data_IF_098559512626
#
_entry.id   IF_098559512626
#
_cell.length_a   1.000
_cell.length_b   1.000
_cell.length_c   1.000
_cell.angle_alpha   90.00
_cell.angle_beta   90.00
_cell.angle_gamma   90.00
#
_symmetry.space_group_name_H-M   'P 1'
#
loop_
_entity.id
_entity.type
_entity.pdbx_description
1 polymer ?
#
# COMPACT_ATOMS: atom_id res chain seq x y z
N UNK A 1 -14.55 -27.30 -27.03
CA UNK A 1 -13.95 -26.17 -26.50
C UNK A 1 -14.64 -26.13 -25.55
N UNK A 2 -14.36 -25.58 -24.42
CA UNK A 2 -15.21 -25.20 -22.54
C UNK A 2 -15.14 -23.58 -22.82
N UNK A 3 -16.74 -23.40 -23.05
CA UNK A 3 -16.42 -21.88 -23.35
C UNK A 3 -16.44 -21.37 -21.45
N UNK A 4 -16.11 -20.22 -20.92
CA UNK A 4 -16.26 -19.92 -19.71
C UNK A 4 -17.08 -18.69 -20.10
N UNK A 5 -17.32 -18.50 -19.33
CA UNK A 5 -19.17 -17.17 -19.41
C UNK A 5 -19.09 -16.50 -18.24
N UNK A 6 -19.24 -15.80 -17.88
CA UNK A 6 -19.41 -14.66 -16.80
C UNK A 6 -21.16 -14.20 -17.00
N UNK A 7 -21.61 -13.93 -15.92
CA UNK A 7 -23.38 -12.90 -16.44
C UNK A 7 -22.95 -11.49 -16.53
N UNK A 8 -23.78 -10.46 -17.23
CA UNK A 8 -23.31 -9.31 -17.42
C UNK A 8 -23.34 -8.57 -15.79
N UNK A 9 -24.46 -8.62 -14.77
CA UNK A 9 -24.16 -8.39 -13.36
C UNK A 9 -23.38 -9.10 -12.63
N UNK A 10 -22.41 -10.38 -12.69
CA UNK A 10 -21.03 -10.67 -11.73
C UNK A 10 -20.40 -9.86 -12.00
N UNK A 11 -19.74 -9.21 -10.51
CA UNK A 11 -18.48 -8.30 -10.45
C UNK A 11 -17.18 -9.20 -11.32
N UNK A 12 -16.81 -7.52 -11.79
CA UNK A 12 -15.48 -7.55 -12.56
C UNK A 12 -14.13 -8.68 -11.73
N UNK A 13 -14.26 -9.22 -10.62
CA UNK A 13 -13.32 -9.42 -9.57
C UNK A 13 -13.44 -11.12 -10.53
N UNK A 14 -14.86 -11.64 -10.28
CA UNK A 14 -15.28 -13.06 -10.56
C UNK A 14 -15.12 -13.23 -12.00
N UNK A 15 -15.05 -12.08 -12.97
CA UNK A 15 -14.62 -12.57 -14.35
C UNK A 15 -12.95 -12.91 -14.27
N UNK A 16 -12.60 -11.59 -13.49
CA UNK A 16 -10.67 -12.40 -13.26
C UNK A 16 -10.25 -13.40 -12.76
N UNK A 17 -11.15 -14.26 -11.46
CA UNK A 17 -11.06 -15.75 -11.31
C UNK A 17 -11.69 -16.40 -12.25
N UNK A 18 -12.63 -16.53 -13.10
CA UNK A 18 -13.02 -17.55 -14.18
C UNK A 18 -11.64 -17.41 -15.17
N UNK A 19 -10.76 -16.32 -15.19
CA UNK A 19 -9.64 -16.46 -16.60
C UNK A 19 -8.77 -17.21 -16.23
N UNK A 20 -8.43 -17.13 -15.01
CA UNK A 20 -7.09 -17.31 -13.88
C UNK A 20 -7.82 -18.98 -13.64
N UNK A 21 -8.88 -19.15 -13.10
CA UNK A 21 -9.10 -21.03 -12.68
C UNK A 21 -9.03 -21.44 -14.58
N UNK A 22 -9.44 -20.64 -15.43
CA UNK A 22 -9.75 -21.41 -16.32
C UNK A 22 -8.47 -21.59 -17.14
N UNK A 23 -7.35 -20.52 -16.75
CA UNK A 23 -6.33 -20.11 -17.76
C UNK A 23 -6.66 -19.61 -18.93
N UNK A 24 -7.26 -18.72 -19.27
CA UNK A 24 -8.02 -17.97 -20.42
C UNK A 24 -7.84 -16.82 -20.39
N UNK A 25 -7.54 -16.09 -21.79
CA UNK A 25 -7.55 -14.82 -21.62
C UNK A 25 -8.72 -13.72 -21.87
N UNK A 26 -9.65 -14.65 -22.38
CA UNK A 26 -10.69 -13.93 -23.11
C UNK A 26 -11.97 -14.89 -22.46
N UNK A 27 -12.78 -14.43 -21.75
CA UNK A 27 -14.51 -15.26 -21.27
C UNK A 27 -15.32 -14.10 -21.76
N UNK A 28 -16.18 -14.87 -22.26
CA UNK A 28 -17.87 -15.08 -22.64
C UNK A 28 -18.25 -13.87 -21.81
N UNK A 29 -19.45 -12.44 -21.79
CA UNK A 29 -20.44 -11.98 -21.22
C UNK A 29 -21.54 -11.98 -21.79
N UNK A 30 -22.85 -12.83 -20.97
CA UNK A 30 -23.53 -13.49 -20.92
C UNK A 30 -24.75 -12.63 -20.36
N UNK A 31 -26.03 -12.03 -20.56
CA UNK A 31 -27.27 -11.75 -20.41
C UNK A 31 -28.50 -13.15 -20.08
N UNK A 32 -28.16 -13.67 -19.48
CA UNK A 32 -29.29 -15.28 -19.29
C UNK A 32 -28.39 -15.88 -20.36
N UNK A 33 -29.55 -16.39 -21.97
CA UNK A 33 -28.93 -17.10 -22.68
C UNK A 33 -28.38 -16.43 -23.86
N UNK A 34 -28.51 -14.82 -23.69
CA UNK A 34 -28.15 -14.18 -24.86
C UNK A 34 -26.70 -14.01 -24.23
N UNK A 35 -25.84 -13.83 -26.00
CA UNK A 35 -24.15 -13.38 -25.71
C UNK A 35 -24.56 -12.00 -25.61
N UNK A 36 -23.53 -11.43 -25.00
CA UNK A 36 -23.58 -9.38 -24.60
C UNK A 36 -22.26 -9.41 -25.50
N UNK A 37 -21.34 -9.83 -24.88
CA UNK A 37 -19.88 -9.70 -25.65
C UNK A 37 -19.00 -10.55 -24.65
N UNK A 38 -17.61 -9.97 -24.90
CA UNK A 38 -16.22 -10.61 -24.93
C UNK A 38 -15.90 -9.87 -23.82
N UNK A 39 -14.99 -10.43 -22.38
CA UNK A 39 -14.23 -9.32 -21.54
C UNK A 39 -12.78 -9.90 -21.95
N UNK A 40 -11.78 -9.15 -22.14
CA UNK A 40 -10.65 -9.70 -22.23
C UNK A 40 -10.12 -9.24 -21.00
N UNK A 41 -8.52 -10.27 -20.78
CA UNK A 41 -7.80 -9.38 -19.16
C UNK A 41 -7.25 -7.96 -19.24
N UNK A 42 -6.99 -7.41 -20.21
CA UNK A 42 -6.35 -6.22 -20.28
C UNK A 42 -7.89 -5.21 -20.12
N UNK A 43 -8.67 -5.92 -20.30
CA UNK A 43 -9.80 -4.70 -20.44
C UNK A 43 -10.53 -4.62 -18.78
N UNK A 44 -9.89 -5.61 -17.66
CA UNK A 44 -10.32 -5.94 -16.71
C UNK A 44 -8.95 -5.08 -15.51
N UNK A 45 -7.60 -4.83 -16.18
CA UNK A 45 -6.35 -4.54 -16.31
C UNK A 45 -6.48 -3.22 -15.82
N UNK A 46 -6.96 -2.59 -17.55
CA UNK A 46 -7.42 -1.51 -17.64
C UNK A 46 -8.51 -0.45 -16.94
N UNK A 47 -8.93 -1.30 -16.74
CA UNK A 47 -10.60 -0.76 -15.34
C UNK A 47 -10.02 -0.45 -14.30
N UNK A 48 -8.92 -1.82 -12.97
CA UNK A 48 -8.71 -1.88 -12.23
C UNK A 48 -7.46 -0.85 -12.11
N UNK A 49 -6.77 -0.38 -13.25
CA UNK A 49 -5.55 0.07 -13.23
C UNK A 49 -5.73 1.62 -13.80
N UNK A 50 -6.91 1.91 -13.94
CA UNK A 50 -7.45 3.19 -14.54
C UNK A 50 -7.59 4.07 -13.35
N UNK A 51 -8.19 4.03 -12.32
CA UNK A 51 -8.48 4.85 -11.42
C UNK A 51 -7.00 4.94 -10.58
N UNK A 52 -6.11 3.83 -10.57
CA UNK A 52 -4.63 4.07 -9.46
C UNK A 52 -4.09 4.98 -10.65
N UNK A 53 -4.26 5.11 -11.84
CA UNK A 53 -2.87 5.84 -12.76
C UNK A 53 -3.57 7.37 -12.32
N UNK A 54 -4.98 7.23 -12.39
CA UNK A 54 -5.31 9.01 -11.81
C UNK A 54 -5.00 9.43 -10.74
N UNK A 55 -5.04 8.90 -9.93
CA UNK A 55 -4.27 9.12 -8.55
C UNK A 55 -2.99 9.30 -8.25
N UNK A 56 -2.21 8.49 -9.50
CA UNK A 56 -0.50 8.03 -9.28
C UNK A 56 -0.40 9.72 -10.45
N UNK A 57 -1.38 9.71 -11.19
CA UNK A 57 -0.85 11.23 -12.17
C UNK A 57 -1.16 12.31 -11.10
N UNK A 58 -2.05 12.42 -10.37
CA UNK A 58 -2.61 13.28 -9.10
C UNK A 58 -1.69 13.69 -8.02
N UNK A 59 -1.00 12.53 -7.55
CA UNK A 59 0.50 12.81 -6.87
C UNK A 59 1.34 13.02 -7.47
N UNK A 60 1.28 13.04 -8.66
CA UNK A 60 2.82 13.50 -9.46
C UNK A 60 3.03 15.25 -9.64
N UNK A 61 1.63 15.69 -10.18
CA UNK A 61 1.73 17.07 -10.10
C UNK A 61 1.19 17.80 -9.20
N UNK A 62 1.14 17.06 -7.89
CA UNK A 62 0.86 17.75 -6.59
C UNK A 62 1.89 18.96 -6.46
N UNK A 63 1.77 19.99 -6.13
CA UNK A 63 2.36 21.44 -5.88
C UNK A 63 2.65 21.28 -4.69
N UNK A 64 1.65 20.81 -4.16
CA UNK A 64 1.39 21.94 -2.03
C UNK A 64 1.46 20.54 -1.57
N UNK A 65 1.33 20.17 -0.20
CA UNK A 65 1.21 19.46 1.07
C UNK A 65 -0.59 19.02 0.87
N UNK A 66 -1.25 20.17 0.68
CA UNK A 66 -2.76 19.99 0.47
C UNK A 66 -3.37 18.93 -0.84
N UNK A 67 -2.50 19.08 -1.71
CA UNK A 67 -2.64 18.39 -3.03
C UNK A 67 -2.64 17.08 -2.54
N UNK A 68 -1.28 16.91 -2.21
CA UNK A 68 -0.95 15.26 -1.63
C UNK A 68 -1.83 14.97 -0.31
N UNK A 69 -2.65 15.49 0.14
CA UNK A 69 -3.24 15.47 1.41
C UNK A 69 -4.97 14.52 0.44
N UNK A 70 -5.25 16.10 -0.58
CA UNK A 70 -6.14 14.71 -1.35
C UNK A 70 -6.08 13.85 -1.94
N UNK A 71 -4.96 13.75 -2.74
CA UNK A 71 -4.10 11.98 -3.59
C UNK A 71 -3.98 11.32 -2.21
N UNK A 72 -3.96 11.66 -0.65
CA UNK A 72 -3.80 10.61 0.18
C UNK A 72 -5.25 9.91 0.80
N UNK A 73 -6.08 10.90 0.11
CA UNK A 73 -7.36 9.97 0.96
C UNK A 73 -8.40 9.63 -0.31
N UNK A 74 -7.71 9.90 -1.65
CA UNK A 74 -8.32 9.40 -2.69
C UNK A 74 -7.83 7.77 -2.61
N UNK A 75 -6.75 7.58 -2.51
CA UNK A 75 -5.88 6.35 -2.45
C UNK A 75 -6.32 5.48 -1.16
N UNK A 76 -7.15 6.11 0.05
CA UNK A 76 -7.82 5.47 0.85
C UNK A 76 -9.21 4.65 0.41
N UNK A 77 -9.70 5.64 -0.91
CA UNK A 77 -11.11 5.54 -1.36
C UNK A 77 -11.03 4.16 -2.15
N UNK A 78 -9.91 4.04 -2.83
CA UNK A 78 -9.37 3.50 -3.90
C UNK A 78 -9.42 2.23 -3.54
N UNK A 79 -8.61 1.93 -2.33
CA UNK A 79 -8.34 0.92 -1.37
C UNK A 79 -9.90 0.13 -0.83
N UNK A 80 -10.28 0.97 -0.65
CA UNK A 80 -12.13 0.56 0.23
C UNK A 80 -12.90 0.35 -1.46
N UNK A 81 -12.74 0.63 -2.66
CA UNK A 81 -13.55 0.48 -3.48
C UNK A 81 -13.12 -1.28 -4.25
N UNK A 82 -11.83 -1.34 -4.32
CA UNK A 82 -11.16 -2.46 -4.52
C UNK A 82 -11.35 -3.63 -3.51
N UNK A 83 -11.42 -3.42 -1.96
CA UNK A 83 -12.02 -4.12 -0.94
C UNK A 83 -13.64 -4.79 -1.30
N UNK A 84 -14.30 -3.63 -1.86
CA UNK A 84 -15.65 -4.22 -1.81
C UNK A 84 -15.90 -4.79 -3.12
N UNK A 85 -14.82 -4.76 -4.24
CA UNK A 85 -14.94 -5.46 -5.50
C UNK A 85 -14.26 -7.13 -5.45
N UNK A 86 -14.01 -7.45 -3.81
CA UNK A 86 -13.84 -8.60 -3.40
C UNK A 86 -12.12 -8.81 -4.21
N UNK A 87 -11.32 -8.24 -4.81
CA UNK A 87 -9.95 -8.05 -5.47
C UNK A 87 -8.84 -8.45 -4.59
N UNK A 88 -8.54 -9.25 -5.40
CA UNK A 88 -7.44 -10.05 -4.14
C UNK A 88 -6.59 -9.22 -3.43
N UNK A 89 -6.15 -9.45 -1.94
CA UNK A 89 -5.23 -9.15 -1.14
C UNK A 89 -3.45 -8.38 -1.89
N UNK A 90 -3.40 -9.80 -2.53
CA UNK A 90 -2.24 -9.66 -3.23
C UNK A 90 -1.80 -7.99 -4.32
N UNK A 91 -3.05 -8.17 -4.98
CA UNK A 91 -2.93 -7.36 -5.97
C UNK A 91 -3.84 -5.59 -5.33
N UNK A 92 -4.14 -5.53 -4.43
CA UNK A 92 -4.41 -4.80 -3.32
C UNK A 92 -3.29 -4.02 -3.02
N UNK A 93 -2.42 -4.70 -2.49
CA UNK A 93 -0.94 -4.58 -1.52
C UNK A 93 -0.22 -3.69 -2.97
N UNK A 94 0.09 -4.25 -4.10
CA UNK A 94 0.48 -3.77 -4.96
C UNK A 94 0.72 -2.63 -5.57
N UNK A 95 -0.67 -2.28 -6.04
CA UNK A 95 -1.56 -1.09 -6.33
C UNK A 95 -1.10 -0.07 -5.03
N UNK A 96 -1.37 -0.82 -3.36
CA UNK A 96 -1.26 0.76 -2.28
C UNK A 96 -0.17 1.24 -2.32
N UNK A 97 0.91 -0.09 -2.55
CA UNK A 97 2.32 0.18 -2.35
C UNK A 97 2.98 0.91 -3.43
N UNK A 98 2.42 0.82 -4.84
CA UNK A 98 3.00 1.77 -5.25
C UNK A 98 2.65 3.45 -5.67
N UNK A 99 1.42 3.30 -5.37
CA UNK A 99 0.43 4.82 -4.72
C UNK A 99 1.20 5.32 -3.42
N UNK A 100 1.67 4.51 -2.86
CA UNK A 100 2.21 5.33 -1.39
C UNK A 100 3.20 5.49 -1.76
N UNK A 101 4.54 4.84 -2.16
CA UNK A 101 5.87 5.45 -2.35
C UNK A 101 5.61 6.48 -3.57
N UNK A 102 4.86 6.61 -4.45
CA UNK A 102 4.46 7.80 -5.15
C UNK A 102 4.44 8.83 -4.08
N UNK A 103 3.34 8.81 -3.59
CA UNK A 103 2.61 9.66 -2.46
C UNK A 103 4.08 10.27 -1.36
N UNK A 104 4.77 9.48 -1.19
CA UNK A 104 6.14 9.83 -0.17
C UNK A 104 7.12 10.18 -1.12
N UNK A 105 7.58 9.85 -1.91
CA UNK A 105 8.26 10.16 -3.27
C UNK A 105 8.11 11.88 -2.96
N UNK A 106 6.94 12.34 -3.53
CA UNK A 106 6.58 13.61 -3.78
C UNK A 106 6.56 14.60 -2.90
N UNK A 107 6.36 13.71 -1.43
CA UNK A 107 6.01 14.50 -0.21
C UNK A 107 7.93 15.05 0.30
N UNK A 108 8.56 14.03 0.23
CA UNK A 108 10.31 14.06 -0.05
C UNK A 108 10.19 15.54 -1.07
N UNK A 109 10.26 15.57 -2.48
CA UNK A 109 10.18 16.31 -3.22
C UNK A 109 9.90 17.90 -2.87
N UNK A 110 8.59 18.04 -2.26
CA UNK A 110 8.17 19.11 -1.56
C UNK A 110 8.73 19.38 -0.43
N UNK A 111 8.87 18.54 0.60
CA UNK A 111 9.25 19.22 1.72
C UNK A 111 11.40 19.04 1.98
N UNK A 112 11.67 18.23 1.76
CA UNK A 112 13.43 18.51 1.46
C UNK A 112 13.98 19.20 0.57
N UNK A 113 15.09 20.32 1.16
CA UNK A 113 15.69 21.10 0.27
C UNK A 113 16.45 20.93 -0.61
N UNK A 114 16.80 21.03 -1.65
CA UNK A 114 17.30 21.01 -3.08
C UNK A 114 18.64 20.01 -2.82
N UNK A 115 19.19 21.13 -1.90
CA UNK A 115 20.73 20.27 -2.00
C UNK A 115 20.83 18.55 -1.15
N UNK A 116 19.37 18.91 0.23
CA UNK A 116 19.18 17.61 0.61
C UNK A 116 18.47 16.24 -0.16
N UNK A 117 17.70 16.53 -1.25
CA UNK A 117 17.70 16.02 -2.14
C UNK A 117 18.80 15.75 -3.11
N UNK A 118 19.23 16.01 -3.52
CA UNK A 118 20.77 15.27 -4.21
C UNK A 118 22.01 14.60 -3.66
N UNK A 119 21.41 14.56 -2.05
CA UNK A 119 22.83 14.05 -1.08
C UNK A 119 22.37 12.82 -0.02
N UNK A 120 20.70 12.88 -0.28
CA UNK A 120 19.91 11.55 0.44
C UNK A 120 19.08 10.88 -0.61
N UNK A 121 19.19 9.62 0.48
CA UNK A 121 18.26 8.45 -0.50
C UNK A 121 17.26 8.22 0.58
N UNK A 122 15.70 8.66 0.36
CA UNK A 122 14.61 8.08 1.26
C UNK A 122 14.42 7.05 1.44
N UNK A 123 14.60 6.04 2.46
CA UNK A 123 14.24 4.53 2.51
C UNK A 123 13.08 4.16 3.22
N UNK A 124 11.88 3.56 2.47
CA UNK A 124 10.91 3.16 3.31
C UNK A 124 11.44 1.50 3.92
N UNK A 125 10.99 1.27 5.09
CA UNK A 125 11.22 -0.14 5.65
C UNK A 125 9.98 -0.96 6.04
N UNK A 126 9.81 -2.30 6.73
CA UNK A 126 8.97 -2.65 6.85
C UNK A 126 8.02 -3.19 6.17
N UNK A 127 6.78 -3.42 6.28
CA UNK A 127 5.63 -4.14 5.32
C UNK A 127 5.49 -2.69 4.03
N UNK A 128 5.87 -1.37 4.23
CA UNK A 128 5.95 -0.49 2.97
C UNK A 128 7.22 -1.06 2.43
N UNK A 129 8.06 -1.39 2.94
CA UNK A 129 9.70 -2.02 2.16
C UNK A 129 9.50 -2.98 0.94
N UNK A 130 8.87 -4.34 1.49
CA UNK A 130 8.11 -5.45 1.53
C UNK A 130 7.33 -5.53 0.27
N UNK A 131 6.87 -3.80 0.64
CA UNK A 131 5.05 -3.93 -0.43
C UNK A 131 4.09 -4.55 -0.03
N UNK A 132 3.82 -4.76 1.36
CA UNK A 132 3.02 -5.95 1.71
C UNK A 132 1.96 -5.01 2.38
N UNK A 133 1.65 -3.71 1.76
CA UNK A 133 0.49 -2.58 2.81
C UNK A 133 -0.63 -2.74 2.24
N UNK A 134 -1.88 -3.27 2.50
CA UNK A 134 -3.22 -3.08 1.92
C UNK A 134 -4.23 -1.83 2.58
N UNK A 135 -3.36 -1.59 3.55
CA UNK A 135 -4.26 0.03 4.17
C UNK A 135 -2.63 0.69 4.50
N UNK A 136 -3.04 2.02 5.39
CA UNK A 136 -1.69 2.68 6.12
C UNK A 136 -1.77 1.89 7.25
N UNK A 137 -0.70 1.56 7.56
CA UNK A 137 0.09 1.27 8.82
C UNK A 137 0.52 2.44 9.41
N UNK A 138 1.66 2.50 10.14
CA UNK A 138 2.31 3.14 11.14
C UNK A 138 3.98 3.67 10.11
N UNK A 139 4.18 4.88 10.19
CA UNK A 139 5.49 5.21 9.52
C UNK A 139 6.64 4.43 9.52
N UNK A 140 7.30 3.74 8.86
CA UNK A 140 8.64 3.07 9.13
C UNK A 140 9.34 3.97 7.66
N UNK A 141 10.12 4.52 8.00
CA UNK A 141 11.36 5.57 6.96
C UNK A 141 12.36 6.00 7.59
N UNK A 142 13.52 6.03 7.05
CA UNK A 142 14.83 6.33 7.24
C UNK A 142 15.36 7.44 6.10
N UNK A 143 16.33 7.37 6.16
CA UNK A 143 17.26 8.48 5.81
C UNK A 143 18.84 8.19 5.53
N UNK A 144 19.58 8.17 4.20
CA UNK A 144 20.86 7.92 3.95
C UNK A 144 21.57 8.80 3.36
N UNK A 145 22.21 9.59 4.55
CA UNK A 145 22.97 10.23 3.44
C UNK A 145 24.17 9.92 3.17
N UNK A 146 24.88 10.84 1.59
CA UNK A 146 26.32 10.74 1.00
C UNK A 146 26.86 11.05 1.98
N UNK A 147 26.91 12.03 2.54
CA UNK A 147 27.87 12.60 3.43
C UNK A 147 27.27 13.73 4.77
N UNK A 148 27.93 13.81 5.90
CA UNK A 148 26.98 14.63 6.86
C UNK A 148 26.52 16.00 6.20
N UNK A 149 25.42 16.39 7.19
CA UNK A 149 24.87 17.33 6.77
C UNK A 149 24.59 18.31 7.92
N UNK A 150 23.97 19.55 7.23
CA UNK A 150 23.60 20.51 8.80
C UNK A 150 22.72 20.24 9.50
N UNK A 151 22.57 19.96 10.78
CA UNK A 151 22.01 19.26 11.87
C UNK A 151 20.77 20.28 11.51
N UNK A 152 20.00 21.76 11.21
CA UNK A 152 19.61 22.74 11.91
C UNK A 152 18.54 22.11 10.59
N UNK A 153 19.43 21.88 9.08
CA UNK A 153 18.65 21.43 7.77
C UNK A 153 17.48 20.42 8.29
N UNK A 154 18.61 19.20 8.64
CA UNK A 154 18.10 17.68 8.59
C UNK A 154 17.01 17.98 9.87
N UNK A 155 16.92 18.56 10.53
CA UNK A 155 15.86 18.45 11.90
C UNK A 155 14.60 19.36 11.37
N UNK A 156 14.81 21.03 10.43
CA UNK A 156 13.74 21.35 10.54
C UNK A 156 13.06 20.04 9.45
N UNK A 157 13.73 19.63 7.68
CA UNK A 157 13.10 18.54 7.42
C UNK A 157 12.61 16.94 8.07
N UNK A 158 13.14 16.82 9.00
CA UNK A 158 12.48 15.49 9.92
C UNK A 158 11.28 15.92 10.26
N UNK A 159 11.11 17.10 10.67
CA UNK A 159 10.00 17.85 11.37
C UNK A 159 8.75 17.53 10.57
N UNK A 160 9.08 18.29 9.55
CA UNK A 160 8.46 18.71 8.39
C UNK A 160 7.58 17.48 7.39
N UNK A 161 8.98 16.45 6.97
CA UNK A 161 7.97 15.58 6.46
C UNK A 161 7.37 14.24 7.02
N UNK A 162 8.02 14.20 8.85
CA UNK A 162 7.14 13.42 9.39
C UNK A 162 5.63 14.10 9.70
N UNK A 163 5.37 15.44 9.79
CA UNK A 163 4.09 16.05 9.94
C UNK A 163 3.38 15.70 8.91
N UNK A 164 4.08 15.95 7.39
CA UNK A 164 3.27 15.80 6.48
C UNK A 164 2.62 14.00 5.81
N UNK A 165 3.33 13.54 6.66
CA UNK A 165 2.82 11.93 6.57
C UNK A 165 1.72 11.61 7.44
N UNK A 166 2.17 11.91 9.07
CA UNK A 166 1.06 12.35 10.03
C UNK A 166 -0.47 12.70 9.36
N UNK A 167 -0.65 13.89 8.92
CA UNK A 167 -1.47 14.58 7.97
C UNK A 167 -2.17 13.82 7.19
N UNK A 168 -1.08 13.23 6.12
CA UNK A 168 -1.60 12.00 5.08
C UNK A 168 -2.13 10.57 5.46
N UNK A 169 -2.68 10.57 6.87
CA UNK A 169 -3.05 9.25 7.77
C UNK A 169 -1.91 8.11 8.26
N UNK A 170 -0.16 8.54 7.62
CA UNK A 170 0.28 7.56 7.99
C UNK A 170 0.56 7.79 10.21
N UNK A 171 -0.03 6.96 10.66
CA UNK A 171 0.76 7.54 12.22
C UNK A 171 1.79 7.01 12.30
N UNK A 172 2.24 7.92 13.37
CA UNK A 172 3.88 7.59 14.06
C UNK A 172 4.23 6.15 14.03
N UNK A 173 5.21 5.76 14.17
CA UNK A 173 5.62 4.09 14.50
C UNK A 173 5.67 4.00 15.65
N UNK A 174 5.16 3.05 16.57
CA UNK A 174 5.61 3.14 17.81
C UNK A 174 6.90 2.69 18.11
N UNK A 175 7.86 2.36 17.65
CA UNK A 175 9.28 1.44 17.53
C UNK A 175 9.96 3.00 16.67
N UNK A 176 9.50 3.85 16.47
CA UNK A 176 10.08 5.06 16.22
C UNK A 176 11.08 4.77 15.24
N UNK A 177 11.21 4.28 14.30
CA UNK A 177 11.62 3.71 12.77
C UNK A 177 11.22 4.40 12.44
N UNK A 178 11.79 5.94 12.12
CA UNK A 178 11.24 7.10 10.86
C UNK A 178 12.38 8.23 10.93
N UNK A 179 12.41 8.66 9.96
CA UNK A 179 12.94 9.99 9.51
C UNK A 179 13.68 11.25 10.62
N UNK A 180 12.35 11.49 11.54
CA UNK A 180 12.38 12.18 12.52
C UNK A 180 13.67 11.49 13.59
N UNK A 181 13.31 10.24 14.17
CA UNK A 181 14.76 9.95 14.88
C UNK A 181 16.14 9.78 14.00
N UNK A 182 16.91 10.85 14.63
CA UNK A 182 18.33 10.48 14.08
C UNK A 182 18.84 9.10 13.94
N UNK A 183 18.44 8.52 14.70
CA UNK A 183 19.08 6.55 14.29
C UNK A 183 18.62 6.43 13.16
N UNK A 184 17.96 6.90 12.44
CA UNK A 184 17.21 6.04 11.02
C UNK A 184 17.37 7.14 9.92
N UNK A 185 18.15 8.14 10.52
CA UNK A 185 18.84 9.30 9.46
C UNK A 185 20.21 9.46 9.60
N UNK A 186 20.69 8.28 8.92
CA UNK A 186 22.46 8.65 9.09
C UNK A 186 23.48 8.55 7.92
N UNK A 187 24.26 8.74 7.71
CA UNK A 187 25.37 8.26 6.46
C UNK A 187 25.54 7.13 6.17
N UNK A 188 25.78 6.75 4.93
CA UNK A 188 26.05 5.46 4.68
C UNK A 188 27.06 5.18 5.48
N UNK A 189 28.25 5.61 5.74
CA UNK A 189 29.39 4.96 6.80
C UNK A 189 29.17 4.77 7.85
N UNK A 190 28.22 5.32 8.84
CA UNK A 190 27.71 5.49 9.42
C UNK A 190 26.80 4.27 10.14
N UNK A 191 26.20 3.87 9.06
CA UNK A 191 25.06 2.89 8.79
C UNK A 191 26.37 1.90 8.55
N UNK A 192 27.18 1.57 7.88
CA UNK A 192 28.32 0.71 7.66
C UNK A 192 28.50 0.14 9.05
N UNK A 193 29.15 1.04 10.09
CA UNK A 193 29.50 0.98 11.28
C UNK A 193 28.35 0.48 12.05
N UNK A 194 27.32 0.76 12.09
CA UNK A 194 26.05 0.08 12.67
C UNK A 194 25.97 -1.28 12.22
N UNK A 195 26.45 -1.46 11.30
CA UNK A 195 25.61 -2.85 10.66
C UNK A 195 27.13 -3.95 11.52
N UNK A 196 28.25 -3.56 11.39
CA UNK A 196 29.40 -4.17 12.31
C UNK A 196 28.77 -4.66 13.64
N UNK A 197 28.68 -3.42 14.21
CA UNK A 197 28.41 -3.30 15.61
C UNK A 197 27.26 -4.20 15.98
N UNK A 198 26.12 -4.10 14.93
CA UNK A 198 24.96 -5.07 15.44
C UNK A 198 25.37 -6.66 15.15
N UNK A 199 26.00 -7.00 14.07
CA UNK A 199 26.13 -8.14 13.58
C UNK A 199 27.29 -9.28 14.56
N UNK A 200 27.82 -8.19 15.01
CA UNK A 200 29.42 -8.67 15.96
C UNK A 200 29.09 -9.15 17.16
N UNK A 201 28.02 -8.23 18.01
CA UNK A 201 27.41 -8.21 19.05
C UNK A 201 25.92 -8.29 18.94
N UNK A 202 25.18 -9.60 18.45
CA UNK A 202 23.80 -9.44 18.12
C UNK A 202 23.04 -9.53 19.42
N UNK A 203 22.55 -8.71 20.06
CA UNK A 203 21.45 -8.64 20.86
C UNK A 203 19.94 -8.58 20.43
N UNK A 204 18.79 -8.56 20.81
CA UNK A 204 17.55 -8.74 20.49
C UNK A 204 17.84 -7.07 19.55
N UNK A 205 17.79 -5.96 20.18
CA UNK A 205 17.42 -4.97 19.52
C UNK A 205 18.63 -4.78 18.37
N UNK A 206 19.56 -5.02 18.49
CA UNK A 206 20.37 -5.50 16.97
C UNK A 206 20.05 -6.21 15.99
N UNK A 207 19.44 -7.63 16.11
CA UNK A 207 18.92 -8.66 15.22
C UNK A 207 17.43 -7.52 14.85
N UNK A 208 17.10 -6.85 15.74
CA UNK A 208 15.46 -6.54 15.27
C UNK A 208 15.92 -4.99 14.03
N UNK A 209 17.26 -4.78 14.15
CA UNK A 209 17.77 -3.26 13.46
C UNK A 209 17.91 -3.60 12.09
N UNK A 210 18.87 -4.85 12.20
CA UNK A 210 19.06 -5.67 11.21
C UNK A 210 17.75 -6.05 10.18
N UNK A 211 16.95 -6.73 10.38
CA UNK A 211 15.71 -7.26 9.93
C UNK A 211 14.57 -6.12 9.43
N UNK A 212 14.76 -4.85 10.47
CA UNK A 212 14.10 -3.97 9.94
C UNK A 212 14.94 -3.41 8.59
N UNK A 213 16.23 -2.95 8.79
CA UNK A 213 16.92 -2.27 7.51
C UNK A 213 16.70 -3.43 6.25
N UNK A 214 16.90 -4.91 6.56
CA UNK A 214 16.83 -5.44 5.44
C UNK A 214 15.71 -5.28 4.48
N UNK A 215 14.74 -5.03 4.73
CA UNK A 215 13.48 -5.02 4.20
C UNK A 215 13.47 -3.12 3.96
N UNK A 216 14.29 -2.97 3.88
CA UNK A 216 14.74 -0.96 3.05
C UNK A 216 14.50 -0.99 1.84
N UNK A 217 13.54 -0.46 1.32
CA UNK A 217 13.40 -0.24 -0.12
C UNK A 217 13.39 1.52 -0.20
N UNK A 218 14.53 2.14 -1.33
CA UNK A 218 14.31 2.96 -2.05
C UNK A 218 13.33 3.74 -2.58
N UNK A 219 12.93 5.01 -1.95
CA UNK A 219 11.86 5.91 -2.72
C UNK A 219 12.00 7.11 -3.44
N UNK A 220 13.26 7.46 -3.27
CA UNK A 220 13.32 9.02 -3.88
C UNK A 220 15.14 9.32 -3.34
N UNK A 221 15.31 10.39 -4.10
CA UNK A 221 16.61 11.02 -3.79
C UNK A 221 17.67 10.46 -4.60
N UNK A 222 18.86 10.13 -4.10
CA UNK A 222 20.22 9.08 -4.14
C UNK A 222 19.57 7.89 -3.90
N UNK A 223 18.61 7.18 -4.92
CA UNK A 223 18.43 5.45 -4.68
C UNK A 223 19.57 4.77 -5.11
N UNK A 224 20.46 5.01 -5.71
CA UNK A 224 21.79 3.98 -5.87
C UNK A 224 22.76 4.04 -4.33
N UNK A 225 22.53 4.60 -3.57
CA UNK A 225 22.94 5.22 -1.87
C UNK A 225 22.75 3.39 -1.50
N UNK A 226 21.44 3.07 -1.34
CA UNK A 226 21.08 2.05 -0.88
C UNK A 226 21.35 0.72 -1.14
N UNK A 227 21.83 0.51 -2.68
CA UNK A 227 22.38 -0.96 -2.97
C UNK A 227 23.60 -1.65 -2.11
N UNK A 228 24.20 0.17 -2.40
CA UNK A 228 25.70 -0.40 -1.86
C UNK A 228 25.72 -0.44 -0.22
N UNK A 229 24.69 -0.04 0.73
CA UNK A 229 24.48 0.03 2.35
C UNK A 229 24.18 -1.41 2.32
N UNK A 230 23.35 -2.15 1.20
CA UNK A 230 22.50 -3.33 1.77
C UNK A 230 23.23 -4.05 1.39
N UNK A 231 24.31 -3.55 0.37
CA UNK A 231 25.38 -4.65 0.18
C UNK A 231 26.49 -5.37 1.25
N UNK A 232 26.77 -3.99 1.48
CA UNK A 232 27.50 -4.05 3.07
C UNK A 232 27.05 -5.01 4.46
N UNK A 233 25.80 -4.59 4.67
CA UNK A 233 25.20 -5.63 5.42
C UNK A 233 24.95 -6.97 5.25
N UNK A 234 24.77 -6.99 4.20
CA UNK A 234 25.04 -8.47 3.95
C UNK A 234 26.38 -9.37 3.63
N UNK A 235 27.09 -8.43 3.32
CA UNK A 235 28.22 -9.06 3.71
C UNK A 235 28.93 -9.24 5.33
N UNK A 236 28.78 -8.33 5.87
CA UNK A 236 28.66 -8.38 7.76
C UNK A 236 28.04 -9.57 7.95
N UNK A 237 26.66 -9.63 8.10
CA UNK A 237 26.29 -10.96 8.17
C UNK A 237 26.82 -12.01 7.24
N UNK A 238 26.82 -12.64 6.32
CA UNK A 238 27.83 -13.69 5.75
C UNK A 238 28.83 -13.70 6.75
N UNK A 239 29.59 -12.80 7.09
CA UNK A 239 31.42 -13.05 7.55
C UNK A 239 30.48 -13.69 8.62
N UNK A 240 29.70 -13.44 9.82
CA UNK A 240 29.42 -13.73 11.03
C UNK A 240 28.37 -14.67 11.66
N UNK A 241 28.93 -16.33 11.60
CA UNK A 241 28.68 -17.44 11.85
C UNK A 241 27.15 -17.59 13.02
N UNK A 242 28.21 -16.60 13.95
CA UNK A 242 27.38 -16.62 15.10
C UNK A 242 26.11 -15.90 14.93
N UNK A 243 26.12 -14.87 14.06
CA UNK A 243 24.49 -14.40 14.00
C UNK A 243 23.73 -14.88 13.36
N UNK A 244 24.10 -15.51 12.32
CA UNK A 244 23.48 -16.39 11.50
C UNK A 244 22.39 -17.81 12.58
N UNK A 245 23.51 -18.09 13.20
CA UNK A 245 23.15 -19.36 14.73
C UNK A 245 22.19 -18.55 15.52
N UNK A 246 22.13 -17.84 16.08
CA UNK A 246 21.27 -16.59 16.92
C UNK A 246 20.41 -16.69 16.08
N UNK A 247 20.22 -15.73 14.83
CA UNK A 247 18.74 -15.07 14.39
C UNK A 247 18.00 -16.50 14.14
N UNK A 248 18.31 -17.94 13.77
CA UNK A 248 18.13 -19.01 13.55
C UNK A 248 17.37 -19.69 14.46
N UNK A 249 18.23 -19.62 15.55
CA UNK A 249 17.16 -20.26 17.10
C UNK A 249 16.58 -19.62 17.78
N UNK A 250 16.00 -17.97 16.96
CA UNK A 250 15.06 -17.35 17.74
C UNK A 250 13.70 -17.74 17.54
N UNK A 251 13.06 -17.94 18.27
CA UNK A 251 11.42 -18.25 18.05
C UNK A 251 10.76 -17.29 17.98
N UNK A 252 9.64 -17.67 17.04
CA UNK A 252 8.81 -16.43 16.23
C UNK A 252 8.18 -15.95 17.46
N UNK A 253 8.25 -14.85 18.03
CA UNK A 253 7.72 -14.33 19.29
C UNK A 253 6.37 -14.14 18.84
N UNK A 254 5.34 -14.99 20.18
CA UNK A 254 3.85 -15.32 20.11
C UNK A 254 3.41 -13.68 19.80
N UNK A 255 3.86 -12.77 20.30
CA UNK A 255 3.10 -11.21 20.16
C UNK A 255 3.41 -10.70 18.61
N UNK A 256 3.76 -11.42 17.78
CA UNK A 256 3.89 -10.98 16.50
C UNK A 256 2.93 -12.24 15.68
N UNK A 257 2.83 -13.59 16.49
CA UNK A 257 1.43 -14.48 15.63
C UNK A 257 0.10 -13.73 16.59
N UNK A 258 0.04 -13.21 18.01
CA UNK A 258 -1.02 -12.21 18.18
C UNK A 258 -1.16 -11.04 17.52
N UNK A 259 -0.63 -10.34 17.23
CA UNK A 259 -0.35 -8.82 16.65
C UNK A 259 -0.76 -8.96 15.41
N UNK A 260 -0.69 -10.53 14.42
CA UNK A 260 -0.79 -10.55 13.08
C UNK A 260 -2.40 -11.15 13.36
N UNK A 261 -2.62 -12.11 14.57
CA UNK A 261 -3.99 -12.67 14.49
C UNK A 261 -4.86 -11.49 14.97
N UNK A 262 -4.87 -10.53 15.83
CA UNK A 262 -5.56 -9.48 16.24
C UNK A 262 -5.93 -8.78 14.92
N UNK A 263 -4.56 -8.32 13.70
CA UNK A 263 -5.00 -7.59 12.99
C UNK A 263 -5.97 -8.22 11.92
N UNK A 264 -5.53 -9.52 11.76
CA UNK A 264 -6.34 -10.67 10.41
C UNK A 264 -7.79 -10.82 11.06
N UNK A 265 -8.11 -10.45 12.51
CA UNK A 265 -9.73 -10.76 13.58
C UNK A 265 -10.18 -9.29 13.30
N UNK A 266 -9.29 -8.32 13.72
CA UNK A 266 -10.28 -7.16 13.00
C UNK A 266 -10.64 -6.95 11.83
N UNK A 267 -9.31 -7.24 10.42
CA UNK A 267 -9.97 -7.21 9.18
C UNK A 267 -11.37 -8.34 8.99
N UNK A 268 -11.48 -9.68 9.66
CA UNK A 268 -12.67 -10.33 10.15
C UNK A 268 -13.49 -9.71 10.27
N UNK A 269 -13.82 -9.20 11.32
CA UNK A 269 -14.80 -8.32 12.12
C UNK A 269 -15.22 -7.46 11.51
N UNK A 270 -14.69 -6.41 10.86
CA UNK A 270 -14.84 -5.70 9.48
C UNK A 270 -15.91 -6.11 8.57
N UNK A 271 -15.08 -7.11 8.27
CA UNK A 271 -15.53 -8.04 6.92
C UNK A 271 -17.34 -8.33 7.42
N UNK A 272 -17.40 -8.86 8.59
CA UNK A 272 -18.73 -9.25 9.11
C UNK A 272 -19.49 -7.93 9.33
N UNK A 273 -18.99 -6.96 10.22
CA UNK A 273 -19.61 -6.08 10.46
C UNK A 273 -20.77 -5.23 8.96
N UNK A 274 -19.42 -5.51 7.67
CA UNK A 274 -20.20 -5.05 6.43
C UNK A 274 -21.17 -6.15 6.30
N UNK A 275 -20.94 -6.92 6.47
CA UNK A 275 -22.18 -7.95 5.80
C UNK A 275 -23.48 -8.03 6.51
N UNK A 276 -23.52 -7.88 8.21
CA UNK A 276 -24.46 -7.48 9.07
C UNK A 276 -25.10 -6.57 8.59
N UNK A 277 -24.71 -5.16 7.97
CA UNK A 277 -24.63 -3.69 7.75
C UNK A 277 -25.58 -4.14 6.41
N UNK A 278 -25.28 -4.85 5.75
CA UNK A 278 -26.04 -5.14 4.53
C UNK A 278 -26.95 -5.76 4.61
N UNK A 279 -26.89 -6.98 5.56
CA UNK A 279 -28.26 -7.77 5.52
C UNK A 279 -29.68 -7.19 6.42
N UNK A 280 -28.53 -6.22 7.12
CA UNK A 280 -30.13 -5.34 8.01
C UNK A 280 -30.24 -4.51 7.45
N UNK A 281 -29.48 -3.59 6.03
CA UNK A 281 -29.86 -2.51 4.99
C UNK A 281 -31.53 -3.44 4.43
N UNK A 282 -31.52 -4.65 4.27
CA UNK A 282 -32.72 -4.96 3.47
C UNK A 282 -33.92 -5.15 4.31
N UNK A 283 -33.68 -5.00 5.51
CA UNK A 283 -35.13 -5.57 6.49
C UNK A 283 -35.60 -4.31 7.13
N UNK A 284 -35.38 -3.16 6.88
CA UNK A 284 -35.51 -1.49 7.18
C UNK A 284 -36.20 -0.76 6.75
N UNK A 285 -37.53 -0.39 6.50
CA UNK A 285 -38.54 0.46 5.32
C UNK A 285 -38.15 1.93 6.87
N UNK A 286 -36.95 2.74 6.20
CA UNK A 286 -36.66 4.20 7.19
C UNK A 286 -38.53 4.94 6.77
N UNK A 287 -38.77 4.62 8.42
CA UNK A 287 -40.03 5.74 8.46
C UNK A 287 -39.39 6.80 9.10
N UNK A 288 -39.63 8.18 9.04
CA UNK A 288 -39.91 9.08 9.45
C UNK A 288 -40.76 9.26 10.74
N UNK A 289 -40.10 10.36 11.76
CA UNK A 289 -40.96 10.31 13.24
C UNK A 289 -42.54 10.72 12.87
N UNK A 290 -42.68 11.64 11.45
CA UNK A 290 -44.37 11.68 11.39
C UNK A 290 -44.87 10.64 10.21
N UNK A 291 -44.49 9.31 10.16
CA UNK A 291 -44.94 8.30 9.37
C UNK A 291 -45.29 8.64 8.06
N UNK A 292 -44.19 9.22 7.21
CA UNK A 292 -44.71 9.61 5.97
C UNK A 292 -43.18 8.76 5.17
N UNK A 293 -43.55 8.46 3.74
CA UNK A 293 -42.61 7.70 3.02
C UNK A 293 -41.98 8.55 2.66
N UNK A 294 -40.59 8.93 2.68
CA UNK A 294 -39.40 9.88 1.78
C UNK A 294 -39.59 9.49 0.65
N UNK A 295 -39.37 10.29 -0.15
CA UNK A 295 -39.61 10.44 -1.90
C UNK A 295 -37.70 10.28 -1.99
N UNK A 296 -37.18 10.59 -1.14
CA UNK A 296 -35.64 10.72 -1.20
C UNK A 296 -35.21 9.25 -0.96
N UNK A 297 -35.36 8.48 -0.41
CA UNK A 297 -34.88 6.94 -0.01
C UNK A 297 -34.71 6.21 -1.43
N UNK A 298 -35.52 6.54 -2.59
CA UNK A 298 -35.03 6.02 -3.98
C UNK A 298 -33.70 6.14 -4.25
N UNK A 299 -33.10 7.16 -4.25
CA UNK A 299 -31.59 7.82 -5.06
C UNK A 299 -30.50 6.73 -3.80
N UNK A 300 -30.34 5.97 -3.34
CA UNK A 300 -29.98 5.59 -2.36
C UNK A 300 -29.58 3.85 -2.88
N UNK A 301 -30.60 3.58 -3.53
CA UNK A 301 -31.24 2.29 -4.08
C UNK A 301 -30.23 2.25 -5.79
N UNK A 302 -29.30 2.68 -6.27
CA UNK A 302 -28.60 2.66 -7.28
C UNK A 302 -27.45 1.36 -7.06
N UNK A 303 -27.92 0.57 -8.00
CA UNK A 303 -26.91 -0.73 -7.85
C UNK A 303 -25.65 -0.36 -8.26
N UNK A 304 -24.65 -1.04 -7.89
CA UNK A 304 -22.94 -0.71 -8.50
C UNK A 304 -23.30 -0.65 -9.97
N UNK A 305 -22.23 0.13 -10.84
CA UNK A 305 -22.11 0.11 -12.27
C UNK A 305 -22.45 -1.30 -12.25
N UNK A 306 -23.41 -1.31 -13.29
CA UNK A 306 -23.57 -2.70 -14.58
C UNK A 306 -22.31 -2.63 -15.65
N UNK A 307 -21.39 -3.56 -16.01
CA UNK A 307 -20.64 -3.65 -17.19
C UNK A 307 -21.68 -3.53 -18.15
N UNK A 308 -21.76 -2.22 -18.58
CA UNK A 308 -22.54 -2.12 -20.09
C UNK A 308 -20.78 -2.03 -21.03
N UNK A 309 -21.20 -3.02 -21.45
CA UNK A 309 -20.22 -2.99 -22.99
C UNK A 309 -20.69 -1.97 -24.29
N UNK A 310 -19.66 -1.43 -24.43
CA UNK A 310 -20.32 -0.98 -25.90
C UNK A 310 -21.09 -2.02 -27.04
N UNK A 311 -22.12 -1.67 -26.98
CA UNK A 311 -22.31 -2.13 -28.41
C UNK A 311 -22.00 -1.46 -29.28
N UNK A 312 -21.12 -2.28 -30.60
CA UNK A 312 -20.42 -1.64 -31.78
C UNK A 312 -21.74 -1.65 -32.61
N UNK A 313 -21.88 -0.42 -32.68
CA UNK A 313 -22.90 -0.20 -34.14
C UNK A 313 -22.77 -0.86 -35.08
N UNK A 314 -23.85 -1.00 -35.55
CA UNK A 314 -24.02 -1.62 -37.03
C UNK A 314 -23.51 -0.95 -38.19
N UNK A 315 -22.95 -1.14 -38.54
CA UNK A 315 -22.14 -0.61 -40.00
C UNK A 315 -23.56 -1.07 -41.04
N UNK A 316 -23.92 -0.15 -41.98
CA UNK A 316 -24.72 -0.31 -42.89
C UNK A 316 -24.52 -1.12 -44.00
#
# INVERSE_FOLDING_TARGET
>A
YDIVAVDEDDFVFQALLEMTKSNKRRIVVKRGAEFVGILEDIDLLGFLAGNAQVVAGRSERAKSKADLAIAAQEISDQVRTLRRQDVRVEVISEIVSDLNRRLISKTFALTAPPDLRKRACLIVMGSEGRGEQTVRTDQDNGLILAEPGDQSMLDGFRADFTAALEEFGFPPCPGNVMVRNPFWSKTADEYLADFHRWVAAPDENAMMNVAIFYDAAAVAGRVDLLPRVKSALMDSVRAEKVYLARFADRPVQQSDREGWRARSEEGRHLSDRARRAQSCAGAWPCRDVDGRKDRQARACQRPARRLRTRSQGSLP
#
